data_IF_946711952293
#
_entry.id   IF_946711952293
#
_cell.length_a   1.000
_cell.length_b   1.000
_cell.length_c   1.000
_cell.angle_alpha   90.00
_cell.angle_beta   90.00
_cell.angle_gamma   90.00
#
_symmetry.space_group_name_H-M   'P 1'
#
loop_
_entity.id
_entity.type
_entity.pdbx_description
1 polymer ?
#
# COMPACT_ATOMS: atom_id res chain seq x y z
N UNK A 1 9.86 10.59 -13.59
CA UNK A 1 8.54 11.99 -13.96
C UNK A 1 8.62 13.09 -13.26
N UNK A 2 8.12 14.06 -13.60
CA UNK A 2 8.39 15.28 -12.52
C UNK A 2 6.73 16.06 -11.99
N UNK A 3 7.21 16.61 -11.17
CA UNK A 3 5.77 17.33 -9.70
C UNK A 3 4.90 17.28 -11.29
N UNK A 4 4.73 18.42 -11.91
CA UNK A 4 3.81 18.49 -12.78
C UNK A 4 2.84 17.20 -13.29
N UNK A 5 3.63 16.21 -14.39
CA UNK A 5 3.21 14.94 -14.80
C UNK A 5 2.77 14.23 -13.56
N UNK A 6 3.12 14.13 -12.55
CA UNK A 6 2.56 13.47 -11.49
C UNK A 6 1.59 14.30 -10.67
N UNK A 7 1.10 14.83 -10.49
CA UNK A 7 -0.15 16.00 -10.40
C UNK A 7 -0.78 15.72 -11.27
N UNK A 8 -0.77 15.80 -12.53
CA UNK A 8 -1.82 15.36 -13.77
C UNK A 8 -2.29 14.39 -13.73
N UNK A 9 -1.42 13.40 -13.47
CA UNK A 9 -1.35 12.20 -13.49
C UNK A 9 -2.51 10.92 -11.95
N UNK A 10 -2.43 12.20 -11.20
CA UNK A 10 -3.34 12.25 -9.62
C UNK A 10 -4.62 12.94 -9.81
N UNK A 11 -4.75 13.68 -10.48
CA UNK A 11 -6.04 14.67 -10.96
C UNK A 11 -6.93 14.20 -11.90
N UNK A 12 -6.22 13.49 -12.64
CA UNK A 12 -6.84 12.94 -14.03
C UNK A 12 -7.62 11.70 -13.13
N UNK A 13 -6.70 10.86 -12.16
CA UNK A 13 -7.46 9.59 -11.72
C UNK A 13 -8.40 10.21 -10.79
N UNK A 14 -8.01 11.17 -10.05
CA UNK A 14 -9.41 11.87 -9.37
C UNK A 14 -10.30 12.37 -9.69
N UNK A 15 -10.65 13.20 -11.01
CA UNK A 15 -11.56 12.85 -11.88
C UNK A 15 -12.49 12.21 -12.25
N UNK A 16 -11.81 11.17 -12.67
CA UNK A 16 -12.68 10.36 -13.30
C UNK A 16 -13.35 9.22 -12.21
N UNK A 17 -12.79 9.69 -10.84
CA UNK A 17 -13.49 8.69 -9.62
C UNK A 17 -14.59 9.74 -8.88
N UNK A 18 -14.36 10.61 -9.18
CA UNK A 18 -15.13 11.85 -8.28
C UNK A 18 -16.58 11.48 -8.78
N UNK A 19 -16.53 11.26 -10.03
CA UNK A 19 -18.06 10.71 -10.39
C UNK A 19 -19.09 10.12 -9.38
N UNK A 20 -18.27 9.84 -8.78
CA UNK A 20 -19.32 8.19 -7.52
C UNK A 20 -18.56 8.42 -6.43
N UNK A 21 -17.98 9.38 -5.78
CA UNK A 21 -17.70 9.31 -3.90
C UNK A 21 -17.43 10.89 -3.90
N UNK A 22 -17.75 11.28 -2.86
CA UNK A 22 -17.62 12.67 -2.39
C UNK A 22 -15.85 12.99 -2.48
N UNK A 23 -15.46 13.80 -3.14
CA UNK A 23 -14.43 14.19 -3.58
C UNK A 23 -13.50 14.45 -1.95
N UNK A 24 -13.77 14.86 -0.87
CA UNK A 24 -12.84 14.46 -0.02
C UNK A 24 -12.40 13.26 0.78
N UNK A 25 -13.12 12.46 0.64
CA UNK A 25 -12.74 10.72 1.28
C UNK A 25 -12.29 10.18 0.22
N UNK A 26 -12.30 10.51 -1.46
CA UNK A 26 -11.19 10.18 -2.56
C UNK A 26 -9.50 10.14 -2.15
N UNK A 27 -9.40 11.42 -1.53
CA UNK A 27 -8.12 12.12 -1.21
C UNK A 27 -7.00 10.71 -0.60
N UNK A 28 -7.93 10.64 0.42
CA UNK A 28 -7.11 9.45 1.92
C UNK A 28 -7.09 8.21 0.96
N UNK A 29 -8.24 7.78 0.07
CA UNK A 29 -7.71 6.31 -0.47
C UNK A 29 -6.97 6.45 -1.74
N UNK A 30 -6.69 7.48 -2.05
CA UNK A 30 -5.59 7.41 -3.14
C UNK A 30 -3.99 7.64 -1.93
N UNK A 31 -4.28 8.62 -1.15
CA UNK A 31 -3.12 8.24 -0.28
C UNK A 31 -2.92 7.04 0.54
N UNK A 32 -3.94 6.70 0.93
CA UNK A 32 -3.18 4.79 1.65
C UNK A 32 -3.04 4.04 0.20
N UNK A 33 -3.59 4.22 -0.69
CA UNK A 33 -2.72 3.32 -1.57
C UNK A 33 -1.37 3.44 -2.43
N UNK A 34 -0.93 4.38 -2.40
CA UNK A 34 0.50 5.13 -2.66
C UNK A 34 0.99 4.70 -1.80
N UNK A 35 0.72 4.99 -0.52
CA UNK A 35 1.92 4.37 0.82
C UNK A 35 1.85 3.05 0.94
N UNK A 36 0.65 2.03 0.37
CA UNK A 36 0.60 0.65 0.28
C UNK A 36 1.79 0.04 -0.88
N UNK A 37 1.46 1.14 -1.74
CA UNK A 37 2.44 0.57 -2.95
C UNK A 37 4.05 1.24 -2.50
N UNK A 38 4.53 2.16 -1.55
CA UNK A 38 5.97 2.56 -1.05
C UNK A 38 6.14 0.95 -0.08
N UNK A 39 5.69 1.31 1.02
CA UNK A 39 5.56 -0.12 1.96
C UNK A 39 5.91 -1.49 1.09
N UNK A 40 5.11 -1.73 0.09
CA UNK A 40 5.79 -3.22 -0.68
C UNK A 40 6.36 -3.08 -1.33
N UNK A 41 7.15 -1.41 -2.05
CA UNK A 41 8.42 -1.86 -3.03
C UNK A 41 9.82 -1.55 -2.19
N UNK A 42 9.09 -1.03 -1.16
CA UNK A 42 10.48 -0.58 0.43
C UNK A 42 10.96 -2.38 0.46
N UNK A 43 9.70 -3.15 1.10
CA UNK A 43 10.17 -4.31 1.10
C UNK A 43 10.61 -5.01 0.01
N UNK A 44 10.06 -5.30 -0.98
CA UNK A 44 10.70 -5.80 -2.40
C UNK A 44 12.15 -5.86 -2.41
N UNK A 45 12.19 -4.17 -2.22
CA UNK A 45 13.79 -3.69 -2.63
C UNK A 45 14.90 -4.22 -0.94
N UNK A 46 14.40 -4.12 0.09
CA UNK A 46 15.01 -5.07 1.30
C UNK A 46 15.46 -6.29 0.77
N UNK A 47 14.77 -6.84 0.58
CA UNK A 47 15.06 -8.62 0.09
C UNK A 47 16.08 -8.38 -1.03
N UNK A 48 15.96 -7.75 -2.05
CA UNK A 48 16.71 -7.42 -3.54
C UNK A 48 18.21 -6.93 -3.06
N UNK A 49 18.30 -6.16 -2.28
CA UNK A 49 19.62 -5.35 -1.37
C UNK A 49 20.24 -6.69 -0.52
N UNK A 50 19.76 -7.60 -0.58
CA UNK A 50 20.23 -9.11 0.22
C UNK A 50 19.89 -9.68 -0.76
N UNK A 51 20.44 -9.88 -2.00
CA UNK A 51 20.11 -10.64 -3.12
C UNK A 51 19.48 -11.81 -2.93
N UNK A 52 18.37 -11.80 -2.82
CA UNK A 52 16.99 -12.58 -2.61
C UNK A 52 16.44 -12.70 -3.35
N UNK A 53 16.07 -13.91 -4.32
CA UNK A 53 15.49 -13.83 -5.62
C UNK A 53 13.64 -14.32 -5.48
N UNK A 54 13.22 -13.70 -6.13
CA UNK A 54 11.47 -14.06 -6.32
C UNK A 54 11.14 -14.82 -6.06
N UNK A 55 11.65 -16.56 -6.47
CA UNK A 55 11.30 -17.39 -5.88
C UNK A 55 11.37 -17.45 -3.82
N UNK A 56 13.07 -17.39 -3.53
CA UNK A 56 13.15 -17.14 -2.26
C UNK A 56 11.77 -16.23 -1.21
N UNK A 57 11.73 -14.75 -1.80
CA UNK A 57 10.67 -14.34 -1.59
C UNK A 57 9.27 -15.25 -1.49
N UNK A 58 8.81 -15.31 -2.07
CA UNK A 58 7.51 -16.35 -2.30
C UNK A 58 7.90 -17.17 -0.85
N UNK A 59 8.68 -18.30 -0.68
CA UNK A 59 8.45 -19.34 0.47
C UNK A 59 8.51 -18.54 1.63
N UNK A 60 8.81 -17.19 1.91
CA UNK A 60 8.75 -16.55 3.36
C UNK A 60 7.70 -16.54 4.38
N UNK A 61 7.49 -17.47 4.65
CA UNK A 61 5.77 -17.55 5.35
C UNK A 61 5.91 -16.77 7.04
N UNK A 62 4.60 -16.35 6.89
CA UNK A 62 4.51 -15.07 8.00
C UNK A 62 4.90 -15.76 9.79
N UNK A 63 5.46 -16.56 9.67
CA UNK A 63 5.61 -16.94 11.26
C UNK A 63 7.26 -17.48 10.99
N UNK A 64 8.10 -17.45 9.72
CA UNK A 64 9.25 -17.59 9.72
C UNK A 64 10.46 -16.28 10.33
N UNK A 65 11.86 -16.70 10.39
CA UNK A 65 12.48 -15.99 10.83
C UNK A 65 13.51 -14.92 10.25
N UNK A 66 12.76 -14.92 8.69
CA UNK A 66 12.87 -14.04 7.61
C UNK A 66 11.90 -13.21 8.03
N UNK A 67 10.71 -13.55 8.09
CA UNK A 67 9.54 -12.31 8.41
C UNK A 67 9.76 -11.46 9.78
N UNK A 68 10.56 -12.18 11.18
CA UNK A 68 10.55 -11.65 11.88
C UNK A 68 12.05 -10.60 12.00
N UNK A 69 12.93 -10.88 11.03
CA UNK A 69 14.07 -10.05 10.68
C UNK A 69 13.22 -8.70 9.92
N UNK A 70 12.86 -9.12 8.56
CA UNK A 70 11.85 -8.21 7.87
C UNK A 70 11.65 -7.09 9.49
N UNK A 71 10.54 -7.38 10.06
CA UNK A 71 10.12 -6.73 11.03
C UNK A 71 10.78 -5.52 11.64
N UNK A 72 12.08 -6.82 12.19
CA UNK A 72 12.98 -6.13 13.06
C UNK A 72 13.83 -4.80 12.48
N UNK A 73 13.99 -5.21 10.84
CA UNK A 73 14.96 -4.19 10.26
C UNK A 73 14.06 -3.00 9.57
N UNK A 74 13.24 -3.65 9.18
CA UNK A 74 12.13 -1.91 8.31
C UNK A 74 10.56 -2.19 9.35
N UNK A 75 10.32 -2.57 10.29
CA UNK A 75 9.30 -2.02 11.02
C UNK A 75 7.75 -2.95 10.43
N UNK A 76 7.73 -3.62 9.10
CA UNK A 76 6.55 -4.20 9.27
C UNK A 76 6.96 -5.64 8.10
N UNK A 77 5.96 -6.55 7.72
CA UNK A 77 6.54 -7.39 6.84
C UNK A 77 4.69 -7.52 6.16
N UNK A 78 5.40 -7.96 4.56
CA UNK A 78 4.00 -8.57 3.89
C UNK A 78 4.48 -9.52 3.42
N UNK A 79 3.72 -10.66 3.49
CA UNK A 79 3.62 -11.81 2.48
C UNK A 79 3.61 -11.56 1.35
N UNK A 80 4.09 -12.37 0.26
CA UNK A 80 4.79 -12.07 -1.03
C UNK A 80 3.18 -12.53 -1.76
N UNK A 81 1.94 -12.61 -1.16
CA UNK A 81 0.95 -12.91 -2.20
C UNK A 81 -0.22 -11.35 -2.14
N UNK A 82 0.62 -10.34 -1.10
CA UNK A 82 0.04 -8.88 -0.83
C UNK A 82 0.73 -8.28 -1.22
N UNK A 83 2.19 -8.61 -1.90
CA UNK A 83 2.76 -7.25 -2.10
C UNK A 83 1.72 -6.94 -3.66
N UNK A 84 2.22 -5.26 -3.81
CA UNK A 84 1.47 -4.72 -4.78
C UNK A 84 2.22 -5.13 -6.64
N UNK A 85 3.07 -5.76 -6.14
CA UNK A 85 3.83 -6.16 -7.39
C UNK A 85 3.01 -7.58 -8.36
N UNK A 86 2.58 -8.15 -6.48
CA UNK A 86 1.57 -9.37 -6.91
C UNK A 86 0.33 -9.20 -7.31
N UNK A 87 -0.11 -8.55 -6.68
CA UNK A 87 -1.85 -7.76 -7.19
C UNK A 87 -1.56 -7.22 -8.96
N UNK A 88 -0.55 -6.71 -9.12
CA UNK A 88 -0.33 -6.27 -10.55
C UNK A 88 -0.20 -7.52 -11.49
N UNK A 89 0.40 -8.88 -11.16
CA UNK A 89 0.54 -9.87 -11.66
C UNK A 89 -0.61 -10.80 -11.54
N UNK A 90 -1.70 -10.29 -10.70
CA UNK A 90 -2.84 -11.25 -10.73
C UNK A 90 -3.78 -10.59 -12.05
N UNK A 91 -3.18 -9.46 -12.62
CA UNK A 91 -3.95 -8.72 -13.88
C UNK A 91 -5.60 -9.03 -13.69
N UNK A 92 -6.55 -9.98 -14.24
CA UNK A 92 -8.12 -10.05 -14.45
C UNK A 92 -8.76 -10.57 -13.28
N UNK A 93 -7.81 -11.47 -12.93
CA UNK A 93 -8.26 -12.53 -11.02
C UNK A 93 -7.91 -11.39 -10.09
N UNK A 94 -7.76 -10.18 -10.12
CA UNK A 94 -7.55 -9.44 -9.13
C UNK A 94 -8.67 -9.33 -8.35
N UNK A 95 -8.87 -8.91 -7.30
CA UNK A 95 -10.17 -8.47 -6.69
C UNK A 95 -10.15 -7.44 -5.23
N UNK A 96 -11.13 -6.60 -5.15
CA UNK A 96 -10.68 -6.07 -4.13
C UNK A 96 -11.12 -7.00 -2.53
N UNK A 97 -10.97 -8.22 -2.80
CA UNK A 97 -11.00 -9.28 -1.36
C UNK A 97 -9.89 -9.54 -1.56
N UNK A 98 -8.47 -9.18 -2.20
CA UNK A 98 -6.89 -8.95 -2.40
C UNK A 98 -7.00 -7.96 -1.43
N UNK A 99 -7.46 -7.20 -1.85
CA UNK A 99 -6.88 -5.82 -0.89
C UNK A 99 -7.17 -6.08 0.63
N UNK A 100 -8.47 -6.43 0.79
CA UNK A 100 -9.12 -6.41 2.04
C UNK A 100 -8.28 -7.49 3.11
N UNK A 101 -7.92 -8.72 2.34
CA UNK A 101 -7.04 -9.69 3.03
C UNK A 101 -5.84 -9.12 3.36
N UNK A 102 -5.11 -8.40 2.19
CA UNK A 102 -3.12 -8.03 2.30
C UNK A 102 -3.70 -7.00 3.31
N UNK A 103 -4.57 -5.74 3.71
CA UNK A 103 -4.78 -5.25 4.68
C UNK A 103 -4.82 -5.88 6.56
N UNK A 104 -5.92 -6.57 6.08
CA UNK A 104 -6.16 -7.29 7.63
C UNK A 104 -4.96 -8.31 8.15
N UNK A 105 -4.08 -8.84 6.73
CA UNK A 105 -2.94 -9.64 7.27
C UNK A 105 -1.79 -8.32 7.58
N UNK A 106 -1.94 -7.07 7.04
CA UNK A 106 -1.22 -6.13 7.74
C UNK A 106 -0.78 -5.58 9.21
N UNK A 107 -2.19 -5.80 9.22
CA UNK A 107 -3.04 -5.20 10.79
C UNK A 107 -2.49 -6.02 11.57
N UNK A 108 -2.60 -7.50 11.54
CA UNK A 108 -2.42 -8.46 12.53
C UNK A 108 -0.92 -8.50 12.51
N UNK A 109 -0.30 -8.34 11.53
CA UNK A 109 1.61 -8.87 11.57
C UNK A 109 2.24 -7.38 11.87
N UNK A 110 1.78 -6.43 12.25
CA UNK A 110 2.23 -5.45 12.65
C UNK A 110 1.92 -4.80 13.65
N UNK A 111 1.35 -5.24 14.29
CA UNK A 111 0.80 -5.39 15.75
C UNK A 111 2.02 -5.55 16.58
N UNK A 112 2.83 -4.90 17.31
CA UNK A 112 3.98 -5.47 18.20
C UNK A 112 3.62 -6.28 18.90
N UNK A 113 3.57 -7.63 18.99
CA UNK A 113 4.56 -8.92 20.23
C UNK A 113 5.68 -8.57 20.50
N UNK A 114 6.65 -7.28 21.00
CA UNK A 114 7.78 -8.08 21.75
C UNK A 114 7.64 -8.66 23.09
N UNK A 115 7.32 -9.55 23.56
CA UNK A 115 6.77 -10.69 24.17
C UNK A 115 5.23 -10.23 24.95
N UNK A 116 4.84 -11.16 24.20
CA UNK A 116 3.39 -11.78 24.38
C UNK A 116 2.99 -11.60 26.43
N UNK A 117 4.14 -11.21 27.03
CA UNK A 117 3.27 -11.52 28.69
C UNK A 117 3.72 -10.58 29.16
N UNK A 118 4.38 -9.42 28.49
CA UNK A 118 5.07 -8.38 29.20
C UNK A 118 4.76 -6.48 28.55
N UNK A 119 4.60 -6.87 27.70
CA UNK A 119 4.27 -5.47 26.81
C UNK A 119 3.03 -5.57 25.60
N UNK A 120 1.76 -5.26 25.98
CA UNK A 120 0.39 -5.32 25.47
C UNK A 120 0.35 -3.72 24.84
N UNK A 121 1.29 -2.81 25.13
CA UNK A 121 0.95 -1.32 24.90
C UNK A 121 1.51 -0.63 24.26
N UNK A 122 2.85 -1.55 23.36
CA UNK A 122 3.92 -0.57 22.39
C UNK A 122 2.81 -0.98 20.99
N UNK A 123 2.53 0.02 20.26
CA UNK A 123 1.94 0.49 19.15
C UNK A 123 2.92 0.64 18.01
N UNK A 124 3.30 -0.11 16.88
CA UNK A 124 4.57 0.38 16.08
C UNK A 124 4.19 1.90 15.48
N UNK A 125 4.58 2.69 14.51
CA UNK A 125 4.16 3.94 13.95
C UNK A 125 3.08 2.73 12.30
N UNK A 126 3.83 1.74 12.34
CA UNK A 126 2.38 1.18 11.04
C UNK A 126 1.34 0.89 11.89
N UNK A 127 0.77 0.61 13.15
CA UNK A 127 -0.42 0.40 14.22
C UNK A 127 -1.96 1.31 13.28
N UNK A 128 -2.55 1.01 12.54
CA UNK A 128 -3.90 1.34 12.01
C UNK A 128 -3.31 2.26 10.96
N UNK A 129 -2.09 2.36 10.33
CA UNK A 129 -1.44 3.26 8.94
C UNK A 129 -2.76 2.85 7.69
N UNK A 130 -3.51 2.00 8.06
CA UNK A 130 -4.42 1.73 6.78
C UNK A 130 -5.55 1.62 7.15
N UNK A 131 -6.06 1.84 8.14
CA UNK A 131 -7.79 1.78 8.86
C UNK A 131 -8.99 2.81 7.97
N UNK A 132 -7.90 3.98 7.63
CA UNK A 132 -9.34 4.97 6.75
C UNK A 132 -9.48 4.29 5.37
N UNK A 133 -8.18 4.13 5.33
CA UNK A 133 -8.17 2.86 4.06
C UNK A 133 -8.92 1.82 4.15
N UNK A 134 -9.33 1.12 5.07
CA UNK A 134 -9.96 -0.19 5.07
C UNK A 134 -11.26 -0.07 5.10
N UNK A 135 -11.79 1.02 5.99
CA UNK A 135 -13.04 1.53 6.26
C UNK A 135 -13.72 2.11 5.12
N UNK A 136 -12.96 2.29 4.24
CA UNK A 136 -13.20 3.17 2.90
C UNK A 136 -13.26 2.56 1.94
N UNK A 137 -12.91 1.59 1.44
CA UNK A 137 -13.13 0.21 0.46
C UNK A 137 -14.35 0.13 0.19
N UNK A 138 -15.27 -0.11 1.35
CA UNK A 138 -16.69 -0.15 0.85
C UNK A 138 -17.32 1.04 -0.09
N UNK A 139 -16.74 2.28 0.21
CA UNK A 139 -17.44 3.37 -0.18
C UNK A 139 -16.71 3.78 -1.94
N UNK A 140 -15.79 2.85 -2.32
CA UNK A 140 -15.50 2.67 -3.84
C UNK A 140 -16.39 1.89 -4.60
N UNK A 141 -17.37 1.64 -4.51
CA UNK A 141 -18.50 0.81 -5.31
C UNK A 141 -19.63 0.73 -4.28
N UNK A 142 -21.06 0.58 -5.29
CA UNK A 142 -21.60 -0.11 -4.28
C UNK A 142 -21.96 -1.62 -4.12
N UNK A 143 -21.35 -2.88 -4.71
CA UNK A 143 -20.78 -4.05 -4.92
C UNK A 143 -19.23 -4.16 -4.97
N UNK A 144 -19.12 -5.61 -4.77
CA UNK A 144 -17.51 -5.91 -5.07
C UNK A 144 -16.96 -5.83 -6.11
N UNK A 145 -17.84 -5.98 -7.65
CA UNK A 145 -17.25 -5.79 -8.72
C UNK A 145 -17.23 -4.59 -8.93
N UNK A 146 -17.70 -3.14 -8.97
CA UNK A 146 -17.59 -2.05 -8.95
C UNK A 146 -16.75 -1.15 -8.03
N UNK A 147 -16.20 -1.96 -6.51
CA UNK A 147 -15.12 -1.86 -5.87
C UNK A 147 -13.52 -2.07 -6.48
N UNK A 148 -14.03 -3.25 -6.85
CA UNK A 148 -12.50 -3.93 -7.92
C UNK A 148 -12.36 -3.20 -8.92
N UNK A 149 -13.39 -2.63 -9.90
CA UNK A 149 -13.00 -1.96 -11.29
C UNK A 149 -12.54 -0.57 -10.54
N UNK A 150 -13.29 0.25 -9.25
CA UNK A 150 -12.61 1.48 -9.47
C UNK A 150 -11.19 1.30 -8.45
N UNK A 151 -10.92 -0.09 -7.69
CA UNK A 151 -9.62 -0.25 -7.06
C UNK A 151 -8.70 -0.32 -8.43
N UNK A 152 -9.13 -1.39 -9.55
CA UNK A 152 -7.92 -1.45 -10.60
C UNK A 152 -7.72 -0.60 -11.23
N UNK A 153 -8.83 0.50 -11.52
CA UNK A 153 -8.50 2.13 -12.14
C UNK A 153 -7.19 3.18 -11.18
N UNK A 154 -7.64 2.63 -9.59
CA UNK A 154 -6.63 3.27 -8.72
C UNK A 154 -4.94 2.80 -9.07
N UNK A 155 -5.30 1.47 -8.90
CA UNK A 155 -3.83 0.28 -9.23
C UNK A 155 -2.90 0.75 -10.72
N UNK A 156 -3.62 0.81 -11.93
CA UNK A 156 -2.86 1.32 -12.87
C UNK A 156 -2.68 2.94 -12.45
N UNK A 157 -2.83 3.46 -12.00
CA UNK A 157 -2.39 5.11 -11.92
C UNK A 157 -1.49 5.24 -11.18
N UNK A 158 -1.24 4.32 -10.14
CA UNK A 158 -0.28 4.61 -8.98
C UNK A 158 0.88 3.65 -9.07
N UNK A 159 0.55 2.57 -10.12
CA UNK A 159 2.19 1.77 -10.61
C UNK A 159 2.81 2.48 -11.22
N UNK A 160 2.78 3.86 -12.10
CA UNK A 160 3.64 4.38 -12.74
C UNK A 160 4.57 5.35 -11.96
N UNK A 161 3.76 5.37 -10.53
CA UNK A 161 4.52 6.44 -9.66
C UNK A 161 5.21 6.08 -8.76
N UNK A 162 7.17 6.94 -9.67
CA UNK A 162 8.12 6.48 -8.46
C UNK A 162 8.31 6.74 -7.41
N UNK A 163 8.84 5.88 -6.67
CA UNK A 163 8.82 6.01 -5.17
C UNK A 163 9.99 6.18 -4.71
N UNK A 164 11.20 5.74 -5.26
CA UNK A 164 13.08 6.00 -5.22
C UNK A 164 13.06 7.75 -4.77
N UNK A 165 13.98 8.18 -4.23
CA UNK A 165 14.42 9.01 -4.10
C UNK A 165 16.01 9.14 -4.93
N UNK A 166 15.55 8.78 -6.22
CA UNK A 166 17.07 8.36 -6.96
C UNK A 166 17.90 9.68 -7.88
N UNK A 167 16.94 10.74 -7.58
CA UNK A 167 17.28 12.51 -8.13
C UNK A 167 17.18 13.20 -6.53
N UNK A 168 17.30 12.79 -5.77
CA UNK A 168 16.89 13.79 -4.39
C UNK A 168 15.53 14.30 -4.13
N UNK A 169 14.87 13.82 -4.28
CA UNK A 169 13.60 14.53 -5.06
C UNK A 169 12.42 13.00 -4.32
N UNK A 170 12.19 14.02 -2.82
CA UNK A 170 11.13 13.30 -1.76
C UNK A 170 9.68 13.04 -2.87
N UNK A 171 9.31 12.05 -3.70
CA UNK A 171 8.26 12.19 -4.62
C UNK A 171 7.08 11.57 -3.30
N UNK A 172 7.37 11.09 -2.27
CA UNK A 172 6.40 10.70 -1.27
C UNK A 172 5.60 11.93 -0.66
N UNK A 173 6.98 12.84 0.00
CA UNK A 173 6.57 14.33 0.42
C UNK A 173 5.98 14.84 -0.29
N UNK A 174 6.25 15.34 -1.77
CA UNK A 174 5.52 16.12 -2.75
C UNK A 174 4.07 15.60 -2.65
N UNK A 175 3.82 14.27 -2.75
CA UNK A 175 2.37 13.46 -3.17
C UNK A 175 1.52 13.80 -1.81
N UNK A 176 1.90 14.05 -0.75
CA UNK A 176 1.30 14.26 0.37
C UNK A 176 0.73 15.92 0.39
N UNK A 177 2.12 16.57 0.17
CA UNK A 177 2.11 18.27 0.21
C UNK A 177 0.52 18.03 -1.23
N UNK A 178 0.96 17.36 -1.76
CA UNK A 178 0.24 18.16 -2.93
C UNK A 178 -1.53 17.87 -2.89
N UNK A 179 -1.89 16.40 -2.15
CA UNK A 179 -2.89 15.96 -1.78
C UNK A 179 -3.31 17.00 -0.46
N UNK A 180 -2.62 17.24 0.22
CA UNK A 180 -3.11 18.29 1.54
C UNK A 180 -3.19 19.40 0.75
N UNK A 181 -2.57 20.00 0.28
CA UNK A 181 -2.95 21.33 -0.54
C UNK A 181 -3.73 21.92 -1.48
N UNK A 182 -4.54 20.28 -1.71
CA UNK A 182 -5.88 20.22 -2.61
C UNK A 182 -7.13 20.83 -1.69
N UNK A 183 -7.05 21.04 -0.40
CA UNK A 183 -8.05 21.70 0.63
C UNK A 183 -8.06 23.33 0.21
#
# INVERSE_FOLDING_TARGET
MNKQQLAAKIWKAANDMRSKIEASEYKDYILGFIFYKFVSENEERYFHEREATVEEIKEITEDSSDAATTKRNIGYFIHYNHLFSTWLKKGDDFSVDDVITALNAFSRLNYMSHNAEKDRNEKTIYYNIFNTLETGLSKLGENSSAQTKAIKGLIKIIKDIPIDDKDGYDVLGFIYEYLIGLL
#
